data_IF_380142512299
#
_entry.id   IF_380142512299
#
_cell.length_a   1.000
_cell.length_b   1.000
_cell.length_c   1.000
_cell.angle_alpha   90.00
_cell.angle_beta   90.00
_cell.angle_gamma   90.00
#
_symmetry.space_group_name_H-M   'P 1'
#
loop_
_entity.id
_entity.type
_entity.pdbx_description
1 polymer ?
#
# COMPACT_ATOMS: atom_id res chain seq x y z
N UNK A 1 -5.05 7.47 10.98
CA UNK A 1 -4.91 5.90 10.73
C UNK A 1 -3.33 5.07 10.87
N UNK A 2 -2.30 5.46 10.34
CA UNK A 2 -1.03 4.98 10.53
C UNK A 2 -0.97 4.49 11.57
N UNK A 3 -0.71 5.15 12.98
CA UNK A 3 -0.79 4.94 14.27
C UNK A 3 -1.35 3.57 15.13
N UNK A 4 -2.91 3.41 14.43
CA UNK A 4 -4.00 2.59 15.04
C UNK A 4 -3.28 1.14 14.18
N UNK A 5 -2.22 1.47 13.10
CA UNK A 5 -2.01 -0.39 12.69
C UNK A 5 -0.55 -0.57 13.27
N UNK A 6 -0.15 0.46 14.27
CA UNK A 6 0.96 -0.05 15.05
C UNK A 6 2.09 0.51 14.69
N UNK A 7 2.28 1.18 13.75
CA UNK A 7 3.35 2.42 13.18
C UNK A 7 3.38 3.72 14.23
N UNK A 8 3.19 3.79 15.07
CA UNK A 8 3.19 5.89 15.72
C UNK A 8 4.36 6.20 15.30
N UNK A 9 5.28 5.40 15.71
CA UNK A 9 6.54 5.91 15.77
C UNK A 9 7.20 6.89 14.55
N UNK A 10 7.05 5.44 13.56
CA UNK A 10 6.80 5.87 12.34
C UNK A 10 6.02 7.11 11.50
N UNK A 11 5.29 7.20 11.73
CA UNK A 11 4.10 8.17 11.83
C UNK A 11 4.26 10.04 11.81
N UNK A 12 4.93 9.58 13.15
CA UNK A 12 5.80 10.71 13.59
C UNK A 12 7.07 11.56 13.02
N UNK A 13 8.07 10.48 13.11
CA UNK A 13 8.59 10.52 11.81
C UNK A 13 9.02 11.29 10.53
N UNK A 14 7.37 10.45 9.92
CA UNK A 14 7.77 10.87 8.31
C UNK A 14 6.66 12.65 8.76
N UNK A 15 5.99 12.46 9.84
CA UNK A 15 5.54 13.56 9.29
C UNK A 15 6.41 15.30 9.84
N UNK A 16 6.99 15.01 10.79
CA UNK A 16 8.30 15.70 11.28
C UNK A 16 9.61 16.23 10.21
N UNK A 17 9.42 15.02 9.36
CA UNK A 17 10.38 15.23 8.07
C UNK A 17 9.83 16.12 6.69
N UNK A 18 8.14 15.74 6.68
CA UNK A 18 7.67 15.87 5.49
C UNK A 18 7.35 17.59 5.68
N UNK A 19 6.94 18.00 6.85
CA UNK A 19 6.70 19.22 7.53
C UNK A 19 7.54 19.74 7.43
N UNK A 20 9.02 19.71 7.88
CA UNK A 20 10.43 20.10 7.75
C UNK A 20 11.09 20.36 6.26
N UNK A 21 10.21 20.15 5.22
CA UNK A 21 10.28 19.99 3.57
C UNK A 21 11.31 18.98 2.91
N UNK A 22 11.92 18.30 4.26
CA UNK A 22 12.94 16.89 4.30
C UNK A 22 12.21 15.76 3.61
N UNK A 23 11.30 16.17 2.25
CA UNK A 23 10.72 15.19 1.02
C UNK A 23 11.29 13.80 1.16
N UNK A 24 12.38 13.73 0.57
CA UNK A 24 13.14 12.76 0.26
C UNK A 24 13.56 12.05 1.70
N UNK A 25 14.02 12.22 2.24
CA UNK A 25 14.10 11.47 4.03
C UNK A 25 12.49 11.31 4.42
N UNK A 26 11.72 11.86 4.58
CA UNK A 26 10.50 11.64 4.46
C UNK A 26 9.81 10.25 3.71
N UNK A 27 10.16 10.07 2.57
CA UNK A 27 9.41 8.77 1.78
C UNK A 27 10.30 7.78 2.52
N UNK A 28 11.78 7.97 2.42
CA UNK A 28 12.60 6.88 2.80
C UNK A 28 12.33 6.22 3.96
N UNK A 29 11.79 6.87 4.91
CA UNK A 29 11.29 6.81 6.22
C UNK A 29 10.23 5.72 6.68
N UNK A 30 8.88 5.64 5.09
CA UNK A 30 8.27 4.80 4.92
C UNK A 30 8.13 3.48 5.41
N UNK A 31 8.33 2.84 5.87
CA UNK A 31 8.41 1.12 6.22
C UNK A 31 7.37 0.71 5.25
N UNK A 32 8.00 -0.54 4.21
CA UNK A 32 7.46 -1.21 3.04
C UNK A 32 6.40 -2.08 3.73
N UNK A 33 6.60 -2.44 4.62
CA UNK A 33 4.90 -2.97 5.78
C UNK A 33 3.77 -2.30 5.60
N UNK A 34 4.29 -1.02 5.93
CA UNK A 34 3.27 -0.15 6.06
C UNK A 34 2.29 0.39 4.82
N UNK A 35 2.97 0.14 3.30
CA UNK A 35 2.51 0.35 2.06
C UNK A 35 1.67 -0.77 1.59
N UNK A 36 2.73 -2.08 2.35
CA UNK A 36 1.63 -3.33 1.74
C UNK A 36 0.47 -3.36 3.01
N UNK A 37 0.63 -3.13 4.30
CA UNK A 37 -0.74 -2.96 4.70
C UNK A 37 -1.79 -2.26 3.90
N UNK A 38 -1.54 -1.25 3.14
CA UNK A 38 -2.51 0.14 2.88
C UNK A 38 -2.77 -0.48 1.57
N UNK A 39 -1.75 -1.26 0.82
CA UNK A 39 -2.16 -1.28 -0.68
C UNK A 39 -1.32 -2.45 -1.28
N UNK A 40 -1.96 -2.70 -2.29
CA UNK A 40 -1.63 -4.19 -3.48
C UNK A 40 -0.18 -3.49 -4.21
N UNK A 41 0.78 -3.58 -3.48
CA UNK A 41 1.81 -3.24 -4.39
C UNK A 41 2.94 -4.31 -4.39
N UNK A 42 3.40 -4.33 -5.56
CA UNK A 42 4.39 -5.74 -5.79
C UNK A 42 4.29 -6.48 -6.80
N UNK A 43 4.87 -7.86 -7.34
CA UNK A 43 4.41 -8.55 -8.34
C UNK A 43 3.23 -9.40 -8.27
N UNK A 44 3.16 -9.66 -9.66
CA UNK A 44 1.62 -10.14 -9.79
C UNK A 44 1.10 -11.79 -8.78
N UNK A 45 2.47 -12.42 -8.67
CA UNK A 45 2.39 -13.40 -7.46
C UNK A 45 2.33 -13.66 -6.06
N UNK A 46 2.49 -12.36 -6.03
CA UNK A 46 2.67 -11.73 -4.69
C UNK A 46 1.15 -11.35 -4.55
N UNK A 47 0.35 -10.57 -5.30
CA UNK A 47 -0.71 -10.30 -5.18
C UNK A 47 -1.94 -11.26 -5.48
N UNK A 48 -1.43 -12.35 -5.73
CA UNK A 48 -2.18 -13.62 -5.97
C UNK A 48 -2.17 -14.26 -5.02
N UNK A 49 -1.08 -14.25 -4.20
CA UNK A 49 -0.85 -14.90 -2.89
C UNK A 49 -1.78 -14.70 -1.85
N UNK A 50 -1.63 -13.13 -1.84
CA UNK A 50 -2.39 -12.34 -0.89
C UNK A 50 -3.92 -12.16 -1.06
N UNK A 51 -4.26 -12.34 -2.16
CA UNK A 51 -5.95 -11.81 -2.90
C UNK A 51 -6.99 -12.21 -1.61
N UNK A 52 -7.09 -13.41 -1.03
CA UNK A 52 -7.92 -13.89 0.10
C UNK A 52 -7.96 -12.49 1.01
N UNK A 53 -6.97 -12.29 1.65
CA UNK A 53 -6.70 -11.54 2.46
C UNK A 53 -7.60 -10.11 2.33
N UNK A 54 -7.25 -9.77 1.03
CA UNK A 54 -7.92 -8.51 0.44
C UNK A 54 -9.78 -8.98 0.31
N UNK A 55 -10.30 -9.73 -0.45
CA UNK A 55 -11.43 -10.62 -0.71
C UNK A 55 -12.23 -10.88 0.74
N UNK A 56 -11.60 -11.41 1.70
CA UNK A 56 -12.04 -11.34 3.13
C UNK A 56 -12.43 -10.15 3.75
N UNK A 57 -11.68 -8.76 3.55
CA UNK A 57 -11.78 -7.49 3.80
C UNK A 57 -13.13 -7.08 3.30
N UNK A 58 -13.46 -5.61 3.88
CA UNK A 58 -14.78 -5.20 4.15
C UNK A 58 -14.67 -4.16 2.64
N UNK A 59 -13.61 -4.16 2.14
CA UNK A 59 -13.28 -3.85 0.78
C UNK A 59 -14.97 -4.29 -0.25
N UNK A 60 -15.42 -3.04 -0.77
CA UNK A 60 -16.58 -3.76 -2.15
C UNK A 60 -16.07 -3.39 -3.32
N UNK A 61 -15.02 -2.10 -3.80
CA UNK A 61 -14.17 -1.95 -4.90
C UNK A 61 -13.01 -1.70 -4.81
N UNK A 62 -12.16 -2.20 -5.78
CA UNK A 62 -10.85 -1.81 -6.00
C UNK A 62 -10.60 -0.76 -7.37
N UNK A 63 -9.83 -0.01 -6.56
CA UNK A 63 -9.65 1.18 -7.90
C UNK A 63 -7.74 0.86 -8.22
N UNK A 64 -7.84 0.50 -9.20
CA UNK A 64 -6.75 0.13 -10.23
C UNK A 64 -6.21 1.37 -10.99
N UNK A 65 -4.82 1.81 -10.50
CA UNK A 65 -4.02 2.66 -11.00
C UNK A 65 -3.00 1.86 -11.72
N UNK A 66 -2.84 1.78 -12.95
CA UNK A 66 -1.77 1.31 -13.93
C UNK A 66 -1.88 1.97 -15.41
N UNK A 67 -1.19 0.97 -16.37
CA UNK A 67 -1.82 0.93 -17.91
C UNK A 67 -2.71 0.04 -18.10
N UNK A 68 -2.91 -0.28 -19.50
CA UNK A 68 -3.82 -1.10 -19.83
C UNK A 68 -3.09 -3.00 -19.54
N UNK A 69 -1.83 -2.59 -19.35
CA UNK A 69 -1.26 -4.54 -18.58
C UNK A 69 -1.60 -4.48 -17.35
N UNK A 70 -1.23 -3.72 -16.39
CA UNK A 70 -1.64 -3.47 -15.13
C UNK A 70 -3.21 -4.13 -14.81
N UNK A 71 -4.63 -3.44 -15.64
CA UNK A 71 -5.61 -3.74 -15.85
C UNK A 71 -5.92 -5.09 -16.25
N UNK A 72 -5.41 -5.66 -16.83
CA UNK A 72 -5.30 -6.93 -17.64
C UNK A 72 -4.89 -7.95 -16.40
N UNK A 73 -3.48 -8.07 -15.83
CA UNK A 73 -2.81 -8.67 -14.59
C UNK A 73 -4.28 -8.35 -13.63
N UNK A 74 -4.68 -7.87 -13.16
CA UNK A 74 -5.62 -7.38 -12.05
C UNK A 74 -6.78 -8.18 -12.21
N UNK A 75 -7.60 -8.00 -13.49
CA UNK A 75 -9.03 -8.34 -13.74
C UNK A 75 -8.33 -10.61 -13.80
N UNK A 76 -7.79 -10.67 -14.40
CA UNK A 76 -7.01 -12.49 -14.26
C UNK A 76 -6.71 -12.65 -12.79
N UNK A 77 -6.55 -11.98 -11.87
CA UNK A 77 -6.69 -12.17 -10.58
C UNK A 77 -8.42 -12.13 -10.08
N UNK A 78 -8.73 -11.15 -10.08
CA UNK A 78 -10.14 -10.49 -9.61
C UNK A 78 -11.17 -11.07 -10.11
N UNK A 79 -11.12 -11.39 -11.19
CA UNK A 79 -12.41 -11.42 -12.54
C UNK A 79 -12.12 -13.05 -12.77
#
# INVERSE_FOLDING_TARGET
MVARMGFESEAHRIQDLYLAGQKAEATAAVPTQLVEAMAMIGPADKIRSEKSRWENSLATTLIVHGDVSTLRTIADIFL
#
